data_IF_283438168741
#
_entry.id   IF_283438168741
#
_cell.length_a   1.000
_cell.length_b   1.000
_cell.length_c   1.000
_cell.angle_alpha   90.00
_cell.angle_beta   90.00
_cell.angle_gamma   90.00
#
_symmetry.space_group_name_H-M   'P 1'
#
loop_
_entity.id
_entity.type
_entity.pdbx_description
1 polymer ?
#
# COMPACT_ATOMS: atom_id res chain seq x y z
N UNK A 1 -59.01 3.21 -8.67
CA UNK A 1 -58.66 4.30 -8.63
C UNK A 1 -58.41 4.19 -7.00
N UNK A 2 -57.08 4.50 -6.53
CA UNK A 2 -56.78 5.28 -5.36
C UNK A 2 -55.26 4.84 -5.42
N UNK A 3 -54.36 6.71 -5.72
CA UNK A 3 -53.19 6.54 -5.57
C UNK A 3 -52.58 7.10 -4.50
N UNK A 4 -51.68 5.95 -4.26
CA UNK A 4 -50.60 6.61 -3.04
C UNK A 4 -49.53 7.20 -3.69
N UNK A 5 -49.62 8.30 -3.46
CA UNK A 5 -48.31 9.21 -3.62
C UNK A 5 -47.22 9.02 -2.01
N UNK A 6 -46.26 8.26 -2.49
CA UNK A 6 -44.97 7.74 -1.57
C UNK A 6 -43.99 8.76 -1.65
N UNK A 7 -44.17 9.64 -0.86
CA UNK A 7 -43.34 10.83 -0.61
C UNK A 7 -41.89 10.23 0.21
N UNK A 8 -41.04 10.07 -0.77
CA UNK A 8 -39.73 9.98 -0.20
C UNK A 8 -39.14 10.85 0.87
N UNK A 9 -38.97 10.94 1.57
CA UNK A 9 -38.17 11.49 3.02
C UNK A 9 -36.47 11.50 2.56
N UNK A 10 -36.49 12.33 1.83
CA UNK A 10 -34.68 12.63 1.62
C UNK A 10 -33.82 13.27 2.85
N UNK A 11 -33.64 12.08 3.66
CA UNK A 11 -32.73 12.97 4.91
C UNK A 11 -31.87 13.42 4.41
N UNK A 12 -31.80 14.59 4.52
CA UNK A 12 -30.29 15.37 4.28
C UNK A 12 -30.02 15.18 5.65
N UNK A 13 -28.64 14.04 5.46
CA UNK A 13 -27.79 14.31 6.70
C UNK A 13 -26.91 15.46 6.76
N UNK A 14 -27.18 16.42 7.24
CA UNK A 14 -26.28 17.56 7.64
C UNK A 14 -25.27 16.63 8.31
N UNK A 15 -24.07 17.15 7.61
CA UNK A 15 -22.95 16.70 8.72
C UNK A 15 -22.44 17.31 9.35
N UNK A 16 -22.45 16.42 10.58
CA UNK A 16 -22.22 16.95 11.63
C UNK A 16 -21.03 17.05 12.12
N UNK A 17 -20.26 18.09 12.15
CA UNK A 17 -19.14 18.61 12.61
C UNK A 17 -18.72 17.50 13.91
N UNK A 18 -18.58 16.38 13.72
CA UNK A 18 -18.04 15.65 14.52
C UNK A 18 -16.68 15.44 14.62
N UNK A 19 -15.77 15.16 15.55
CA UNK A 19 -14.39 15.49 15.76
C UNK A 19 -13.76 13.94 15.23
N UNK A 20 -12.93 14.06 14.40
CA UNK A 20 -12.63 12.82 13.40
C UNK A 20 -11.84 12.10 14.42
N UNK A 21 -12.35 11.04 14.48
CA UNK A 21 -11.47 9.85 15.29
C UNK A 21 -10.40 8.96 14.82
N UNK A 22 -9.20 8.63 14.92
CA UNK A 22 -8.25 8.14 14.16
C UNK A 22 -8.74 6.49 13.77
N UNK A 23 -9.70 6.12 14.22
CA UNK A 23 -10.57 5.11 14.09
C UNK A 23 -11.49 5.35 12.82
N UNK A 24 -12.03 6.48 12.49
CA UNK A 24 -13.08 6.89 11.73
C UNK A 24 -12.52 7.17 10.81
N UNK A 25 -10.76 8.24 10.74
CA UNK A 25 -9.73 8.32 10.00
C UNK A 25 -9.61 7.06 8.86
N UNK A 26 -9.04 6.05 9.35
CA UNK A 26 -8.87 4.89 8.96
C UNK A 26 -9.67 4.15 8.12
N UNK A 27 -11.42 4.06 8.78
CA UNK A 27 -12.46 3.69 7.99
C UNK A 27 -12.38 4.61 6.73
N UNK A 28 -12.47 5.80 7.19
CA UNK A 28 -12.75 6.60 5.50
C UNK A 28 -11.35 6.88 4.37
N UNK A 29 -10.06 6.40 5.19
CA UNK A 29 -9.26 6.20 3.77
C UNK A 29 -8.85 5.06 3.32
N UNK A 30 -9.94 3.84 3.78
CA UNK A 30 -9.88 2.59 3.94
C UNK A 30 -10.85 1.99 2.38
N UNK A 31 -12.13 3.10 2.94
CA UNK A 31 -12.92 3.13 1.79
C UNK A 31 -12.45 4.22 0.35
N UNK A 32 -12.26 5.07 0.38
CA UNK A 32 -11.15 5.76 -0.79
C UNK A 32 -10.58 5.21 -1.24
N UNK A 33 -9.47 4.44 -0.49
CA UNK A 33 -8.12 4.32 -1.45
C UNK A 33 -8.22 3.94 -2.40
N UNK A 34 -7.50 4.31 -3.38
CA UNK A 34 -6.81 3.72 -4.72
C UNK A 34 -5.79 2.54 -5.00
N UNK A 35 -5.00 2.22 -3.44
CA UNK A 35 -4.40 1.13 -3.46
C UNK A 35 -4.80 -0.12 -2.86
N UNK A 36 -5.89 0.28 -2.24
CA UNK A 36 -7.10 -1.16 -1.72
C UNK A 36 -7.62 -1.08 -2.75
N UNK A 37 -8.44 -0.46 -3.71
CA UNK A 37 -8.77 -0.53 -5.07
C UNK A 37 -8.27 -1.51 -6.17
N UNK A 38 -6.78 -1.09 -6.10
CA UNK A 38 -5.96 -1.82 -7.21
C UNK A 38 -5.42 -3.35 -6.79
N UNK A 39 -5.35 -3.48 -5.79
CA UNK A 39 -5.12 -4.55 -4.91
C UNK A 39 -5.71 -5.24 -4.85
N UNK A 40 -7.98 -5.17 -4.79
CA UNK A 40 -8.64 -5.80 -5.07
C UNK A 40 -8.77 -6.32 -6.24
N UNK A 41 -8.80 -5.59 -7.73
CA UNK A 41 -8.40 -5.75 -8.94
C UNK A 41 -7.86 -6.78 -9.71
N UNK A 42 -6.71 -6.82 -8.58
CA UNK A 42 -5.38 -8.01 -8.78
C UNK A 42 -6.12 -9.38 -8.30
N UNK A 43 -6.25 -9.21 -7.18
CA UNK A 43 -6.75 -10.92 -6.53
C UNK A 43 -8.01 -11.04 -7.42
N UNK A 44 -9.18 -10.17 -8.04
CA UNK A 44 -10.23 -10.51 -9.16
C UNK A 44 -9.59 -11.31 -10.14
N UNK A 45 -8.37 -10.41 -10.55
CA UNK A 45 -7.63 -11.06 -11.84
C UNK A 45 -7.40 -12.33 -11.56
N UNK A 46 -6.47 -12.24 -10.62
CA UNK A 46 -5.83 -13.50 -10.38
C UNK A 46 -7.08 -15.09 -10.26
N UNK A 47 -8.14 -14.86 -9.16
CA UNK A 47 -9.40 -15.48 -9.62
C UNK A 47 -10.28 -16.08 -11.27
N UNK A 48 -10.11 -15.23 -11.89
CA UNK A 48 -10.48 -15.34 -13.47
C UNK A 48 -9.04 -16.40 -13.66
N UNK A 49 -7.96 -15.73 -13.75
CA UNK A 49 -6.75 -16.76 -14.30
C UNK A 49 -7.14 -18.04 -13.86
N UNK A 50 -7.04 -17.97 -12.25
CA UNK A 50 -7.54 -19.69 -11.88
C UNK A 50 -8.81 -20.28 -12.63
N UNK A 51 -9.84 -19.74 -12.58
CA UNK A 51 -11.07 -19.71 -13.41
C UNK A 51 -10.70 -20.55 -15.31
N UNK A 52 -9.92 -19.50 -15.84
CA UNK A 52 -9.31 -19.88 -17.16
C UNK A 52 -8.77 -21.20 -16.76
N UNK A 53 -7.55 -21.08 -16.06
CA UNK A 53 -7.26 -22.45 -15.70
C UNK A 53 -7.47 -23.66 -15.39
N UNK A 54 -8.39 -23.81 -14.75
CA UNK A 54 -9.98 -24.43 -14.54
C UNK A 54 -10.09 -25.08 -16.32
N UNK A 55 -10.92 -24.25 -16.71
CA UNK A 55 -11.03 -24.58 -18.26
C UNK A 55 -10.29 -25.58 -18.72
N UNK A 56 -9.32 -25.66 -18.75
CA UNK A 56 -8.16 -26.95 -19.48
C UNK A 56 -8.71 -28.45 -19.15
N UNK A 57 -9.73 -27.90 -18.21
CA UNK A 57 -9.86 -29.97 -17.88
C UNK A 57 -11.47 -29.87 -18.79
N UNK A 58 -12.04 -28.74 -19.28
CA UNK A 58 -13.25 -29.19 -20.19
C UNK A 58 -12.68 -29.01 -21.63
N UNK A 59 -13.76 -29.54 -22.17
CA UNK A 59 -13.70 -29.79 -23.81
C UNK A 59 -13.49 -28.49 -24.56
N UNK A 60 -12.94 -28.26 -25.69
CA UNK A 60 -12.70 -27.00 -26.50
C UNK A 60 -13.38 -27.42 -28.08
N UNK A 61 -14.47 -26.60 -28.13
CA UNK A 61 -15.46 -26.31 -29.39
C UNK A 61 -13.96 -25.57 -30.04
N UNK A 62 -13.71 -25.81 -31.69
CA UNK A 62 -12.67 -24.94 -32.56
C UNK A 62 -13.59 -25.28 -34.04
N UNK A 63 -13.12 -24.50 -34.72
CA UNK A 63 -13.74 -24.38 -35.88
C UNK A 63 -12.53 -23.59 -37.30
N UNK A 64 -12.02 -24.90 -37.87
CA UNK A 64 -11.14 -24.04 -38.19
C UNK A 64 -11.26 -23.93 -40.04
N UNK A 65 -11.14 -22.48 -40.26
CA UNK A 65 -11.29 -22.28 -42.09
C UNK A 65 -10.01 -22.40 -42.46
N UNK A 66 -10.09 -23.27 -43.88
CA UNK A 66 -8.65 -22.76 -44.98
C UNK A 66 -9.45 -22.46 -46.09
N UNK A 67 -8.65 -21.69 -46.56
CA UNK A 67 -8.81 -21.37 -47.86
C UNK A 67 -7.52 -21.00 -48.57
N UNK A 68 -7.56 -22.63 -49.44
CA UNK A 68 -5.79 -22.97 -50.44
C UNK A 68 -6.08 -22.36 -51.77
N UNK A 69 -5.23 -21.71 -52.47
CA UNK A 69 -5.00 -21.82 -53.83
C UNK A 69 -3.36 -22.28 -54.19
N UNK A 70 -3.79 -23.29 -55.19
CA UNK A 70 -2.22 -24.14 -56.03
C UNK A 70 -2.35 -23.36 -56.93
N UNK A 71 -0.70 -23.03 -57.11
CA UNK A 71 -0.82 -21.99 -58.51
C UNK A 71 -0.55 -23.23 -59.83
N UNK A 72 -0.08 -24.34 -59.63
CA UNK A 72 0.01 -25.26 -59.95
C UNK A 72 -1.19 -26.47 -60.56
N UNK A 73 -1.53 -25.66 -61.67
CA UNK A 73 -3.24 -26.57 -62.58
C UNK A 73 -2.83 -28.16 -62.54
N UNK A 74 -3.12 -28.55 -62.21
CA UNK A 74 -3.75 -30.54 -62.33
C UNK A 74 -5.07 -30.68 -63.17
N UNK A 75 -4.65 -31.43 -64.35
CA UNK A 75 -5.98 -31.13 -65.23
C UNK A 75 -6.93 -31.85 -64.69
N UNK A 76 -8.03 -31.90 -64.56
CA UNK A 76 -9.54 -32.00 -64.11
C UNK A 76 -8.98 -31.96 -62.26
N UNK A 77 -8.61 -31.44 -61.94
CA UNK A 77 -8.67 -30.52 -60.59
C UNK A 77 -8.28 -29.30 -60.41
N UNK A 78 -9.69 -28.38 -59.47
CA UNK A 78 -9.49 -27.30 -59.20
C UNK A 78 -8.74 -26.59 -58.10
N UNK A 79 -8.10 -25.69 -59.01
CA UNK A 79 -7.08 -25.21 -58.15
C UNK A 79 -7.15 -24.09 -56.88
N UNK A 80 -8.17 -24.28 -56.39
CA UNK A 80 -8.52 -23.56 -54.95
C UNK A 80 -9.35 -24.82 -54.23
N UNK A 81 -9.37 -24.99 -53.10
CA UNK A 81 -9.62 -25.36 -51.68
C UNK A 81 -10.04 -24.79 -50.85
N UNK A 82 -11.47 -24.79 -50.49
CA UNK A 82 -12.33 -23.89 -48.98
C UNK A 82 -12.43 -25.35 -48.56
N UNK A 83 -12.29 -25.36 -46.98
CA UNK A 83 -12.66 -26.49 -46.13
C UNK A 83 -13.21 -25.56 -44.84
N UNK A 84 -14.45 -25.80 -43.84
CA UNK A 84 -14.64 -25.70 -42.36
C UNK A 84 -14.39 -27.12 -41.56
N UNK A 85 -14.01 -26.95 -40.83
CA UNK A 85 -13.21 -28.18 -39.93
C UNK A 85 -13.28 -27.62 -38.59
N UNK A 86 -15.30 -28.01 -38.09
CA UNK A 86 -15.44 -27.80 -36.93
C UNK A 86 -15.08 -29.23 -35.59
N UNK A 87 -14.57 -28.88 -34.53
CA UNK A 87 -14.14 -29.96 -33.79
C UNK A 87 -14.32 -29.60 -32.20
N UNK A 88 -14.44 -30.61 -31.53
CA UNK A 88 -14.15 -30.77 -30.23
C UNK A 88 -13.12 -31.18 -29.66
N UNK A 89 -12.59 -31.23 -28.80
CA UNK A 89 -11.26 -31.62 -28.54
C UNK A 89 -11.39 -31.48 -26.89
N UNK A 90 -10.91 -33.18 -26.52
CA UNK A 90 -11.08 -33.10 -24.73
C UNK A 90 -9.73 -33.56 -24.83
N UNK A 91 -8.72 -32.80 -23.97
CA UNK A 91 -7.19 -33.22 -22.86
C UNK A 91 -7.52 -34.34 -22.25
N UNK A 92 -7.47 -36.04 -22.30
CA UNK A 92 -7.82 -36.70 -21.37
C UNK A 92 -6.28 -36.58 -20.37
N UNK A 93 -5.14 -36.46 -21.16
CA UNK A 93 -4.06 -36.41 -20.23
C UNK A 93 -3.02 -35.46 -21.35
N UNK A 94 -2.69 -34.12 -20.49
CA UNK A 94 -1.75 -33.37 -20.93
C UNK A 94 -0.17 -33.51 -20.82
N UNK A 95 0.02 -34.49 -20.07
CA UNK A 95 1.81 -34.57 -19.82
C UNK A 95 1.63 -33.90 -18.24
N UNK A 96 0.34 -33.59 -17.74
CA UNK A 96 0.72 -33.11 -16.21
C UNK A 96 0.29 -31.72 -16.66
N UNK A 97 0.29 -31.02 -17.74
CA UNK A 97 0.12 -29.31 -18.22
C UNK A 97 -1.47 -29.14 -17.12
N UNK A 98 -2.34 -29.52 -17.56
CA UNK A 98 -3.18 -29.03 -17.16
C UNK A 98 -3.32 -28.96 -15.20
N UNK A 99 -3.13 -29.59 -14.88
CA UNK A 99 -2.73 -29.99 -13.40
C UNK A 99 -1.94 -28.88 -12.71
N UNK A 100 -0.76 -28.79 -13.04
CA UNK A 100 0.44 -28.13 -13.01
C UNK A 100 0.12 -26.25 -13.15
N UNK A 101 -0.63 -26.57 -14.67
CA UNK A 101 -1.36 -24.92 -14.40
C UNK A 101 -2.36 -24.37 -13.74
N UNK A 102 -3.20 -25.37 -13.69
CA UNK A 102 -4.65 -24.86 -12.39
C UNK A 102 -3.92 -24.63 -11.06
N UNK A 103 -2.54 -25.18 -10.60
CA UNK A 103 -2.42 -25.56 -9.18
C UNK A 103 -1.63 -23.72 -9.19
N UNK A 104 -0.83 -23.90 -10.21
CA UNK A 104 -0.28 -22.17 -10.35
C UNK A 104 -0.71 -21.03 -10.43
N UNK A 105 -2.47 -21.45 -10.86
CA UNK A 105 -2.98 -20.46 -10.60
C UNK A 105 -3.76 -20.45 -9.54
N UNK A 106 -3.74 -21.28 -8.82
CA UNK A 106 -4.81 -21.45 -7.40
C UNK A 106 -3.88 -20.80 -6.61
N UNK A 107 -2.44 -21.33 -6.84
CA UNK A 107 -1.38 -20.76 -5.75
C UNK A 107 -1.27 -18.93 -5.87
N UNK A 108 -1.51 -18.53 -7.32
CA UNK A 108 -1.14 -17.35 -7.72
C UNK A 108 -2.54 -16.23 -7.17
N UNK A 109 -3.87 -17.02 -7.04
CA UNK A 109 -4.79 -16.08 -6.39
C UNK A 109 -4.57 -15.51 -4.51
N UNK A 110 -4.19 -16.84 -4.13
CA UNK A 110 -4.01 -17.13 -2.76
C UNK A 110 -2.91 -16.11 -2.51
N UNK A 111 -1.81 -15.98 -3.47
CA UNK A 111 -0.75 -15.05 -3.48
C UNK A 111 -1.73 -13.70 -2.93
N UNK A 112 -2.51 -13.52 -4.18
CA UNK A 112 -3.12 -11.75 -4.61
C UNK A 112 -3.81 -11.67 -3.32
N UNK A 113 -4.27 -12.29 -2.70
CA UNK A 113 -5.36 -12.47 -1.75
C UNK A 113 -3.82 -12.13 -0.37
N UNK A 114 -3.09 -12.74 -0.41
CA UNK A 114 -2.07 -12.24 0.46
C UNK A 114 -1.38 -10.84 0.50
N UNK A 115 -1.15 -9.84 -0.80
CA UNK A 115 -0.57 -9.10 -1.25
C UNK A 115 -1.86 -7.95 -0.81
N UNK A 116 -3.07 -8.28 -1.09
CA UNK A 116 -4.02 -7.44 -0.82
C UNK A 116 -4.10 -6.92 0.68
N UNK A 117 -4.31 -8.06 1.55
CA UNK A 117 -3.98 -7.84 3.08
C UNK A 117 -2.80 -7.09 3.27
N UNK A 118 -1.56 -7.17 2.82
CA UNK A 118 -0.54 -6.66 3.16
C UNK A 118 -0.36 -5.32 2.48
N UNK A 119 -1.23 -4.94 1.95
CA UNK A 119 -1.98 -3.82 1.39
C UNK A 119 -2.79 -2.92 1.88
N UNK A 120 -3.62 -3.82 2.93
CA UNK A 120 -4.50 -3.22 4.19
C UNK A 120 -3.88 -2.58 4.78
N UNK A 121 -2.32 -3.53 5.49
CA UNK A 121 -1.96 -2.72 6.62
C UNK A 121 -0.85 -2.00 5.74
N UNK A 122 -0.25 -1.91 5.27
CA UNK A 122 0.28 -0.58 4.82
C UNK A 122 -0.47 1.32 4.63
N UNK A 123 -1.87 0.51 3.89
CA UNK A 123 -3.10 1.70 4.12
C UNK A 123 -3.20 2.12 5.21
N UNK A 124 -3.78 1.06 6.12
CA UNK A 124 -3.70 1.96 7.89
C UNK A 124 -2.36 2.42 8.39
N UNK A 125 -1.77 1.86 8.30
CA UNK A 125 0.08 2.58 8.51
C UNK A 125 -0.09 4.25 7.98
N UNK A 126 -0.46 4.09 6.52
CA UNK A 126 -0.48 5.36 6.10
C UNK A 126 -1.47 6.46 6.49
N UNK A 127 -2.71 5.63 6.98
CA UNK A 127 -3.57 6.51 7.40
C UNK A 127 -3.03 7.18 8.61
N UNK A 128 -2.90 6.58 9.72
CA UNK A 128 -2.03 6.75 10.59
C UNK A 128 -0.74 7.79 11.24
N UNK A 129 -0.15 7.57 9.82
CA UNK A 129 1.08 8.49 10.22
C UNK A 129 0.46 10.06 9.32
N UNK A 130 -0.39 10.28 8.33
CA UNK A 130 -1.09 11.49 8.21
C UNK A 130 -2.00 11.77 9.11
N UNK A 131 -2.66 11.22 10.03
CA UNK A 131 -3.26 11.65 11.00
C UNK A 131 -2.40 12.58 12.44
N UNK A 132 -1.42 11.53 12.58
CA UNK A 132 -0.42 11.80 13.68
C UNK A 132 0.73 13.41 13.05
N UNK A 133 0.51 12.99 11.77
CA UNK A 133 1.57 14.44 11.24
C UNK A 133 0.79 15.61 11.67
N UNK A 134 -1.20 15.63 11.27
CA UNK A 134 -1.75 16.42 11.07
C UNK A 134 -1.85 17.13 12.36
N UNK A 135 -1.57 16.82 13.15
CA UNK A 135 -1.78 16.80 14.77
C UNK A 135 -0.64 17.10 15.57
N UNK A 136 0.63 16.41 14.95
CA UNK A 136 1.62 17.10 15.36
C UNK A 136 2.30 18.86 14.63
N UNK A 137 1.89 19.09 13.56
CA UNK A 137 1.79 20.45 12.99
C UNK A 137 1.00 20.83 13.63
N UNK A 138 -0.29 20.78 13.31
CA UNK A 138 -1.17 21.56 14.33
C UNK A 138 -0.99 22.39 15.40
N UNK A 139 -0.20 21.47 16.47
CA UNK A 139 -0.06 21.47 17.87
C UNK A 139 1.19 22.51 17.52
N UNK A 140 2.46 22.11 16.80
CA UNK A 140 3.52 23.13 16.26
C UNK A 140 3.26 24.69 15.95
N UNK A 141 1.96 24.43 14.85
CA UNK A 141 1.72 26.05 14.53
C UNK A 141 1.14 26.55 15.56
N UNK A 142 0.13 25.94 16.35
CA UNK A 142 -0.44 26.70 17.37
C UNK A 142 0.89 27.28 18.75
N UNK A 143 1.46 26.36 18.67
CA UNK A 143 2.86 26.84 20.01
C UNK A 143 3.47 28.10 19.05
N UNK A 144 3.94 28.13 18.04
CA UNK A 144 4.29 29.30 17.33
C UNK A 144 3.64 30.42 17.34
N UNK A 145 2.38 30.17 17.36
CA UNK A 145 1.53 31.46 17.54
C UNK A 145 1.82 32.15 19.02
N UNK A 146 1.44 30.91 19.64
CA UNK A 146 1.95 31.57 21.19
C UNK A 146 2.91 32.03 21.81
N UNK A 147 4.00 31.51 20.63
CA UNK A 147 5.29 31.77 21.10
C UNK A 147 5.96 33.28 20.53
N UNK A 148 5.17 33.62 19.09
CA UNK A 148 5.27 35.35 18.83
C UNK A 148 4.00 36.10 19.62
N UNK A 149 3.27 35.30 20.08
CA UNK A 149 2.26 36.66 21.05
C UNK A 149 3.25 37.06 22.48
N UNK A 150 4.07 35.70 23.10
CA UNK A 150 5.14 36.26 24.27
C UNK A 150 5.99 36.89 23.94
N UNK A 151 6.78 36.99 22.28
CA UNK A 151 7.37 37.74 22.21
C UNK A 151 7.21 39.14 21.83
N UNK A 152 5.95 39.61 21.55
CA UNK A 152 5.37 40.66 21.11
C UNK A 152 4.44 41.45 22.81
N UNK A 153 4.63 40.67 23.51
CA UNK A 153 4.49 41.34 24.69
C UNK A 153 5.29 41.42 25.77
N UNK A 154 6.53 40.93 25.34
CA UNK A 154 7.83 41.13 26.07
C UNK A 154 8.64 42.54 25.33
N UNK A 155 8.17 42.72 24.07
CA UNK A 155 8.51 43.74 23.31
C UNK A 155 7.58 45.57 23.64
N UNK A 156 6.93 44.89 23.88
CA UNK A 156 5.78 46.54 24.52
C UNK A 156 6.07 46.83 26.27
N UNK A 157 6.95 45.59 26.72
CA UNK A 157 7.51 46.10 28.18
C UNK A 157 8.92 46.68 27.68
N UNK A 158 9.59 46.35 26.35
CA UNK A 158 10.99 46.62 26.25
C UNK A 158 10.82 48.55 25.81
N UNK A 159 9.90 48.34 25.03
CA UNK A 159 9.56 49.32 24.21
C UNK A 159 8.99 50.79 25.22
N UNK A 160 8.27 50.31 26.19
CA UNK A 160 8.11 51.12 27.47
C UNK A 160 9.29 51.73 28.05
N UNK A 161 10.25 50.90 28.62
CA UNK A 161 11.32 50.68 29.46
C UNK A 161 12.69 51.83 28.90
N UNK A 162 12.22 51.70 27.40
CA UNK A 162 13.31 52.24 26.74
C UNK A 162 12.92 53.93 26.68
N UNK A 163 10.83 54.07 26.58
CA UNK A 163 10.84 55.41 26.46
C UNK A 163 11.07 56.35 27.68
N UNK A 164 11.03 55.34 29.10
CA UNK A 164 11.88 55.89 30.49
C UNK A 164 13.18 56.05 30.29
N UNK A 165 13.75 55.44 29.37
CA UNK A 165 15.23 55.52 29.67
C UNK A 165 15.92 54.95 30.53
N UNK A 166 15.37 53.77 30.80
CA UNK A 166 15.73 52.22 31.71
C UNK A 166 16.73 51.48 30.88
N UNK A 167 16.74 51.13 29.50
CA UNK A 167 17.64 50.48 29.01
C UNK A 167 18.38 51.33 27.87
N UNK A 168 19.19 50.68 26.65
CA UNK A 168 19.56 51.21 25.56
C UNK A 168 18.90 50.35 24.68
N UNK A 169 19.14 51.38 23.64
CA UNK A 169 18.74 50.82 22.33
C UNK A 169 19.00 49.79 21.64
N UNK A 170 20.09 49.20 22.07
CA UNK A 170 20.26 47.49 21.71
C UNK A 170 19.14 46.54 21.98
N UNK A 171 19.17 46.77 23.28
CA UNK A 171 17.73 45.95 23.58
C UNK A 171 16.26 45.87 23.31
N UNK A 172 16.13 46.85 22.75
CA UNK A 172 15.24 47.47 21.66
C UNK A 172 15.30 46.67 20.17
N UNK A 173 16.42 46.68 19.69
CA UNK A 173 17.14 46.29 18.15
C UNK A 173 16.60 45.00 18.56
N UNK A 174 17.22 43.92 19.69
CA UNK A 174 17.71 42.41 20.21
C UNK A 174 16.14 41.76 20.03
N UNK A 175 14.73 42.53 20.80
CA UNK A 175 13.33 41.87 20.54
C UNK A 175 12.87 42.20 18.87
N UNK A 176 12.96 43.11 18.57
CA UNK A 176 12.75 43.17 17.33
C UNK A 176 13.42 42.15 16.54
N UNK A 177 14.73 42.10 16.76
CA UNK A 177 15.75 40.65 15.29
C UNK A 177 14.35 39.79 16.34
N UNK A 178 14.44 38.99 17.59
CA UNK A 178 13.61 37.49 17.81
C UNK A 178 12.54 37.94 17.34
N UNK A 179 11.49 39.17 17.15
CA UNK A 179 9.98 38.81 16.54
C UNK A 179 9.95 38.32 15.57
N UNK A 180 11.02 39.38 14.43
CA UNK A 180 10.74 38.98 12.99
C UNK A 180 11.90 37.41 12.96
N UNK A 181 11.94 37.07 13.41
CA UNK A 181 12.57 35.71 13.17
C UNK A 181 11.41 34.52 13.95
N UNK A 182 10.80 34.57 14.89
CA UNK A 182 9.42 34.03 15.33
C UNK A 182 7.89 34.23 14.47
N UNK A 183 7.99 35.52 13.84
CA UNK A 183 7.21 35.87 13.31
C UNK A 183 7.55 34.63 11.39
N UNK A 184 9.02 34.83 11.04
CA UNK A 184 9.08 34.31 9.70
C UNK A 184 8.96 32.24 10.63
N UNK A 185 9.26 31.91 11.23
CA UNK A 185 9.32 30.94 12.07
C UNK A 185 7.15 30.28 12.09
N UNK A 186 7.00 31.20 12.64
CA UNK A 186 5.40 30.95 12.29
C UNK A 186 4.77 30.72 10.98
N UNK A 187 5.42 31.69 9.68
CA UNK A 187 4.42 31.54 8.39
C UNK A 187 4.94 29.82 8.29
N UNK A 188 6.56 29.81 8.27
CA UNK A 188 7.11 28.40 7.88
C UNK A 188 5.46 27.20 8.94
N UNK A 189 5.55 27.34 9.68
CA UNK A 189 4.56 26.10 10.66
C UNK A 189 3.48 26.03 10.27
N UNK A 190 2.20 27.26 10.03
CA UNK A 190 1.54 27.86 9.26
C UNK A 190 1.53 26.92 7.92
N UNK A 191 1.97 27.06 6.96
CA UNK A 191 2.64 26.58 5.83
C UNK A 191 2.27 24.82 5.55
N UNK A 192 3.21 24.33 7.03
CA UNK A 192 3.53 22.78 7.29
C UNK A 192 2.61 21.88 7.45
N UNK A 193 0.77 23.43 8.53
CA UNK A 193 -0.18 22.75 8.71
C UNK A 193 -1.07 22.58 7.63
N UNK A 194 -0.93 23.57 6.42
CA UNK A 194 -1.62 23.58 5.08
C UNK A 194 -1.03 21.78 4.52
N UNK A 195 0.12 22.13 4.40
CA UNK A 195 0.26 21.19 3.17
C UNK A 195 -0.12 19.47 4.36
N UNK A 196 -0.05 19.46 5.70
CA UNK A 196 -0.56 18.25 6.21
C UNK A 196 -1.98 18.46 5.97
N UNK A 197 -2.61 19.19 6.40
CA UNK A 197 -4.20 19.44 6.33
C UNK A 197 -4.79 18.56 4.64
N UNK A 198 -3.66 19.38 3.82
CA UNK A 198 -4.04 19.07 2.26
C UNK A 198 -4.14 16.98 1.89
N UNK A 199 -2.65 16.78 2.77
CA UNK A 199 -2.22 15.24 2.47
C UNK A 199 -3.50 14.45 3.28
N UNK A 200 -4.26 14.92 4.41
CA UNK A 200 -4.65 14.44 5.41
C UNK A 200 -6.38 13.80 4.59
N UNK A 201 -6.65 15.42 3.74
CA UNK A 201 -7.96 15.53 3.36
C UNK A 201 -8.00 14.45 1.97
N UNK A 202 -6.59 14.63 0.66
CA UNK A 202 -6.84 13.96 -0.29
C UNK A 202 -6.66 12.61 -0.32
N UNK A 203 -5.72 12.25 1.51
CA UNK A 203 -6.09 10.78 1.56
C UNK A 203 -7.48 10.01 2.21
N UNK A 204 -8.27 10.83 2.26
CA UNK A 204 -9.69 10.09 2.49
C UNK A 204 -10.49 10.55 1.69
N UNK A 205 -10.15 11.08 0.40
CA UNK A 205 -10.83 11.74 -0.50
C UNK A 205 -11.70 13.22 -0.63
N UNK A 206 -11.35 13.72 0.48
CA UNK A 206 -12.36 14.59 0.01
C UNK A 206 -11.64 16.39 -0.43
N UNK A 207 -12.52 17.18 -0.23
CA UNK A 207 -11.85 18.81 -0.23
C UNK A 207 -10.36 18.35 0.49
N UNK A 208 -9.14 18.87 -0.34
CA UNK A 208 -8.28 19.23 0.18
C UNK A 208 -8.40 20.51 1.23
N UNK A 209 -8.74 21.42 0.95
CA UNK A 209 -8.82 22.94 1.95
C UNK A 209 -9.95 22.77 3.42
N UNK A 210 -10.64 20.90 3.40
CA UNK A 210 -11.93 21.12 4.13
C UNK A 210 -11.12 21.37 5.73
N UNK A 211 -11.42 22.19 6.89
CA UNK A 211 -11.30 22.52 8.12
C UNK A 211 -11.64 21.09 8.39
N UNK A 212 -10.60 20.89 9.66
CA UNK A 212 -10.67 19.58 10.66
C UNK A 212 -10.48 19.39 11.75
N UNK A 213 -11.50 19.07 12.49
CA UNK A 213 -11.01 18.59 13.88
C UNK A 213 -10.91 17.37 14.73
N UNK A 214 -9.71 17.20 14.68
CA UNK A 214 -9.33 16.08 15.10
C UNK A 214 -9.62 15.60 16.58
N UNK A 215 -9.79 14.47 16.96
CA UNK A 215 -10.96 13.72 18.29
C UNK A 215 -9.73 13.56 18.79
N UNK A 216 -8.32 13.21 18.65
CA UNK A 216 -7.24 13.02 19.37
C UNK A 216 -6.26 13.59 18.88
N UNK A 217 -5.30 14.32 20.45
CA UNK A 217 -4.29 15.16 19.84
C UNK A 217 -2.78 14.37 19.96
N UNK A 218 -1.75 14.82 19.58
CA UNK A 218 -0.95 14.00 19.42
C UNK A 218 0.39 13.74 21.00
N UNK A 219 -0.38 14.80 22.19
CA UNK A 219 0.32 14.49 23.12
C UNK A 219 -0.81 13.74 24.24
N UNK A 220 -1.92 13.55 23.42
CA UNK A 220 -2.73 12.36 24.31
C UNK A 220 -1.82 10.91 24.76
N UNK A 221 -2.22 10.20 25.41
CA UNK A 221 -1.53 9.67 26.14
C UNK A 221 -1.89 7.67 25.02
N UNK A 222 -0.86 7.60 24.29
CA UNK A 222 -1.37 5.68 23.98
C UNK A 222 -0.54 5.29 24.43
N UNK A 223 -1.68 3.95 24.35
CA UNK A 223 -0.89 2.95 24.95
C UNK A 223 0.46 1.99 24.42
N UNK A 224 1.20 1.80 25.43
CA UNK A 224 2.52 0.73 24.90
C UNK A 224 1.85 -0.97 24.03
N UNK A 225 2.26 -0.78 23.12
CA UNK A 225 1.33 -2.46 22.19
C UNK A 225 2.38 -3.22 23.35
N UNK A 226 1.58 -4.86 23.74
CA UNK A 226 2.45 -5.78 23.88
C UNK A 226 3.30 -5.82 22.69
N UNK A 227 4.44 -6.64 23.10
CA UNK A 227 5.68 -7.09 22.60
C UNK A 227 5.32 -8.50 22.16
N UNK A 228 5.15 -8.52 20.40
CA UNK A 228 5.31 -10.03 19.32
C UNK A 228 6.14 -10.36 19.37
N UNK A 229 6.27 -11.75 19.85
CA UNK A 229 7.97 -12.34 19.28
C UNK A 229 7.70 -12.77 17.75
N UNK A 230 8.92 -12.75 17.30
CA UNK A 230 9.19 -12.49 15.47
C UNK A 230 8.35 -13.81 15.09
N UNK A 231 8.78 -15.21 16.26
CA UNK A 231 7.98 -16.50 15.57
C UNK A 231 6.41 -16.18 15.06
N UNK A 232 5.52 -15.25 15.94
CA UNK A 232 4.47 -15.06 16.06
C UNK A 232 3.54 -13.67 15.23
N UNK A 233 4.86 -13.19 14.63
CA UNK A 233 4.56 -11.81 13.90
C UNK A 233 4.98 -12.75 12.23
N UNK A 234 5.80 -13.42 12.30
CA UNK A 234 5.65 -14.55 10.98
C UNK A 234 4.86 -15.26 10.33
N UNK A 235 4.06 -15.69 12.03
CA UNK A 235 2.45 -16.45 11.51
C UNK A 235 1.60 -15.48 11.19
N UNK A 236 1.66 -14.49 11.52
CA UNK A 236 0.35 -13.32 10.99
C UNK A 236 0.91 -12.58 9.98
N UNK A 237 1.84 -12.65 9.34
CA UNK A 237 2.08 -11.54 8.01
C UNK A 237 1.68 -12.54 6.77
N UNK A 238 1.43 -11.76 6.47
CA UNK A 238 0.80 -12.33 4.91
C UNK A 238 1.81 -12.23 3.96
N UNK A 239 2.47 -11.16 3.70
CA UNK A 239 3.87 -11.15 2.85
C UNK A 239 4.59 -12.19 3.36
N UNK A 240 5.04 -12.76 4.44
CA UNK A 240 5.65 -13.79 4.42
C UNK A 240 4.90 -15.27 3.74
N UNK A 241 3.47 -15.39 4.10
CA UNK A 241 2.79 -16.39 3.60
C UNK A 241 2.81 -16.10 1.94
N UNK A 242 2.77 -15.11 1.29
CA UNK A 242 2.64 -15.08 -0.25
C UNK A 242 4.37 -15.61 -0.82
N UNK A 243 5.37 -15.01 0.27
CA UNK A 243 6.54 -15.78 -0.20
C UNK A 243 6.95 -17.12 -0.64
N UNK A 244 6.43 -18.02 0.95
CA UNK A 244 5.83 -19.28 0.98
C UNK A 244 5.29 -20.18 -0.14
N UNK A 245 4.13 -19.38 -0.63
CA UNK A 245 3.34 -19.44 -1.53
C UNK A 245 4.24 -19.48 -2.94
N UNK A 246 4.85 -18.48 -3.14
CA UNK A 246 5.73 -17.93 -4.60
C UNK A 246 6.73 -19.14 -4.85
N UNK A 247 7.38 -19.89 -3.34
CA UNK A 247 7.98 -21.22 -3.49
C UNK A 247 6.89 -22.75 -4.22
N UNK A 248 6.24 -22.54 -3.72
CA UNK A 248 5.00 -23.71 -3.79
C UNK A 248 4.67 -23.62 -5.00
N UNK A 249 4.32 -22.34 -6.12
CA UNK A 249 4.24 -22.04 -7.43
C UNK A 249 5.34 -22.27 -8.34
N UNK A 250 6.70 -22.23 -8.14
CA UNK A 250 7.62 -22.20 -8.23
C UNK A 250 7.82 -24.25 -8.20
N UNK A 251 7.56 -24.67 -7.20
CA UNK A 251 7.81 -26.17 -7.37
C UNK A 251 6.82 -26.88 -8.37
N UNK A 252 5.29 -26.10 -8.41
CA UNK A 252 4.61 -26.41 -9.74
C UNK A 252 4.89 -25.89 -11.33
N UNK A 253 5.81 -25.30 -11.23
CA UNK A 253 6.53 -24.60 -12.44
C UNK A 253 7.23 -25.70 -12.88
N UNK A 254 8.10 -26.37 -12.13
CA UNK A 254 9.01 -27.59 -12.32
C UNK A 254 8.26 -28.65 -13.01
N UNK A 255 7.13 -29.27 -12.96
CA UNK A 255 6.15 -29.97 -13.32
C UNK A 255 5.18 -29.10 -14.54
N UNK A 256 5.33 -28.17 -14.41
CA UNK A 256 4.79 -27.35 -15.96
C UNK A 256 6.01 -27.33 -17.18
N UNK A 257 7.41 -26.97 -16.84
CA UNK A 257 8.10 -27.27 -17.29
C UNK A 257 8.14 -28.89 -18.05
N UNK A 258 7.73 -29.69 -17.17
CA UNK A 258 8.34 -31.27 -18.17
C UNK A 258 7.14 -31.68 -18.97
N UNK A 259 6.18 -31.16 -18.71
CA UNK A 259 4.72 -31.70 -19.24
C UNK A 259 4.48 -31.23 -20.32
N UNK A 260 5.55 -30.98 -21.27
CA UNK A 260 5.46 -31.09 -22.92
C UNK A 260 6.70 -31.85 -23.68
N UNK A 261 7.79 -32.93 -22.15
CA UNK A 261 8.15 -33.61 -22.75
C UNK A 261 7.57 -35.07 -22.53
N UNK A 262 6.10 -34.99 -21.49
CA UNK A 262 5.62 -36.68 -21.19
C UNK A 262 4.61 -36.67 -22.48
N UNK A 263 3.69 -37.64 -22.63
CA UNK A 263 2.96 -38.03 -23.55
C UNK A 263 1.86 -37.32 -23.43
N UNK A 264 0.53 -37.03 -24.29
CA UNK A 264 0.10 -36.44 -24.57
C UNK A 264 -1.12 -37.36 -25.17
N UNK A 265 -2.12 -37.29 -24.68
CA UNK A 265 -3.64 -38.05 -25.02
C UNK A 265 -4.82 -36.94 -25.13
N UNK A 266 -5.35 -37.19 -26.26
CA UNK A 266 -6.90 -36.47 -26.51
C UNK A 266 -7.71 -37.10 -27.22
N UNK A 267 -8.97 -36.94 -27.00
CA UNK A 267 -10.07 -37.33 -27.75
C UNK A 267 -10.56 -36.18 -28.50
N UNK A 268 -11.34 -36.82 -29.85
CA UNK A 268 -12.44 -35.38 -29.86
C UNK A 268 -12.97 -36.25 -31.30
N UNK A 269 -14.12 -35.36 -31.20
CA UNK A 269 -15.23 -35.43 -32.66
C UNK A 269 -15.14 -34.34 -33.38
N UNK A 270 -14.62 -34.67 -35.02
CA UNK A 270 -14.91 -33.50 -35.40
C UNK A 270 -15.81 -33.84 -36.74
N UNK A 271 -16.04 -32.31 -37.52
CA UNK A 271 -16.14 -32.58 -38.95
C UNK A 271 -15.47 -31.87 -39.98
N UNK A 272 -15.63 -32.35 -40.94
CA UNK A 272 -15.03 -31.52 -42.22
C UNK A 272 -16.36 -31.19 -42.92
N UNK A 273 -16.40 -29.85 -43.89
CA UNK A 273 -17.06 -29.58 -45.02
C UNK A 273 -16.14 -28.78 -46.07
N UNK A 274 -16.21 -29.51 -47.06
CA UNK A 274 -15.40 -29.11 -48.27
C UNK A 274 -16.05 -29.06 -49.13
N UNK A 275 -16.74 -28.08 -50.18
CA UNK A 275 -17.23 -27.93 -51.13
C UNK A 275 -16.69 -28.56 -52.04
N UNK A 276 -15.27 -28.31 -52.79
CA UNK A 276 -14.36 -28.59 -53.75
C UNK A 276 -13.26 -29.44 -52.84
N UNK A 277 -13.98 -30.96 -53.54
CA UNK A 277 -12.26 -31.89 -53.25
C UNK A 277 -12.12 -31.96 -54.23
N UNK A 278 -9.93 -31.37 -54.22
CA UNK A 278 -9.64 -32.35 -55.36
C UNK A 278 -9.55 -33.67 -55.48
N UNK A 279 -9.76 -33.65 -56.90
CA UNK A 279 -9.83 -35.12 -57.99
C UNK A 279 -11.55 -35.55 -57.68
N UNK A 280 -12.15 -34.44 -57.32
CA UNK A 280 -13.76 -35.53 -57.48
C UNK A 280 -14.14 -33.55 -57.94
N UNK A 281 -14.75 -33.36 -59.11
CA UNK A 281 -15.25 -32.40 -60.10
C UNK A 281 -16.32 -32.39 -59.21
N UNK A 282 -16.98 -31.48 -58.75
CA UNK A 282 -18.30 -30.28 -58.39
C UNK A 282 -18.72 -31.37 -56.81
N UNK A 283 -18.08 -32.33 -56.75
CA UNK A 283 -19.04 -32.53 -55.28
C UNK A 283 -18.29 -32.02 -53.81
N UNK A 284 -19.11 -31.72 -53.06
CA UNK A 284 -19.31 -31.21 -51.63
C UNK A 284 -19.21 -32.68 -50.22
N UNK A 285 -18.24 -33.00 -49.74
CA UNK A 285 -18.25 -33.92 -48.71
C UNK A 285 -18.23 -33.18 -47.31
N UNK A 286 -19.00 -33.51 -46.87
CA UNK A 286 -19.45 -33.58 -45.21
C UNK A 286 -19.06 -34.98 -44.42
N UNK A 287 -18.01 -35.01 -43.63
CA UNK A 287 -17.61 -36.21 -43.01
C UNK A 287 -17.82 -35.77 -41.50
N UNK A 288 -17.79 -36.52 -41.10
CA UNK A 288 -17.66 -37.07 -39.12
C UNK A 288 -16.63 -37.87 -38.99
N UNK A 289 -15.89 -37.72 -37.69
CA UNK A 289 -14.69 -38.56 -37.17
C UNK A 289 -14.78 -38.28 -36.06
N UNK A 290 -14.42 -39.05 -35.57
CA UNK A 290 -14.29 -39.51 -33.86
C UNK A 290 -12.83 -39.77 -34.30
N UNK A 291 -11.72 -39.31 -33.43
CA UNK A 291 -10.83 -39.46 -32.91
C UNK A 291 -9.97 -39.68 -31.41
N UNK A 292 -8.93 -40.32 -31.76
CA UNK A 292 -8.09 -40.24 -30.46
C UNK A 292 -6.38 -40.28 -30.86
N UNK A 293 -5.92 -39.20 -30.13
CA UNK A 293 -4.61 -38.84 -30.40
C UNK A 293 -3.68 -38.97 -29.32
N UNK A 294 -2.65 -40.02 -30.01
CA UNK A 294 -1.74 -39.84 -28.75
C UNK A 294 -0.16 -39.34 -29.25
N UNK A 295 0.60 -38.31 -28.58
CA UNK A 295 1.65 -37.56 -28.67
C UNK A 295 2.24 -38.12 -27.81
N UNK A 296 3.71 -38.81 -28.25
CA UNK A 296 4.91 -39.27 -27.33
C UNK A 296 6.01 -38.15 -27.95
N UNK A 297 6.80 -37.24 -27.15
CA UNK A 297 8.06 -36.41 -27.23
C UNK A 297 9.02 -37.13 -27.33
N UNK A 298 9.55 -37.98 -28.48
CA UNK A 298 10.64 -38.92 -28.49
C UNK A 298 12.36 -38.75 -28.01
N UNK A 299 12.66 -37.77 -28.87
CA UNK A 299 14.21 -36.91 -28.88
C UNK A 299 13.85 -35.42 -29.56
N UNK A 300 14.24 -34.26 -28.48
CA UNK A 300 14.04 -33.14 -28.25
C UNK A 300 15.62 -32.50 -27.85
N UNK A 301 16.72 -32.99 -28.25
CA UNK A 301 18.37 -32.68 -27.90
C UNK A 301 18.60 -32.10 -26.84
N UNK A 302 18.39 -32.66 -25.81
CA UNK A 302 18.48 -31.96 -24.63
C UNK A 302 17.78 -30.86 -23.89
N UNK A 303 16.55 -30.49 -24.63
CA UNK A 303 15.48 -29.52 -24.12
C UNK A 303 14.94 -29.36 -22.95
N UNK A 304 14.60 -30.74 -22.79
CA UNK A 304 13.74 -31.01 -20.94
C UNK A 304 14.80 -31.07 -19.82
N UNK A 305 16.56 -31.47 -20.51
CA UNK A 305 17.48 -31.40 -19.40
C UNK A 305 17.62 -29.52 -19.17
N UNK A 306 17.28 -29.12 -19.91
CA UNK A 306 17.61 -27.39 -19.99
C UNK A 306 16.26 -26.41 -19.22
N UNK A 307 14.71 -27.02 -19.81
CA UNK A 307 13.75 -26.42 -19.08
C UNK A 307 13.62 -26.65 -18.15
N UNK A 308 13.91 -28.02 -18.18
CA UNK A 308 13.81 -28.21 -15.91
C UNK A 308 14.54 -27.76 -15.19
N UNK A 309 16.03 -27.53 -15.71
CA UNK A 309 17.60 -27.27 -15.27
C UNK A 309 16.62 -25.32 -14.48
N UNK A 310 16.45 -24.75 -15.92
CA UNK A 310 16.19 -23.20 -15.66
C UNK A 310 14.55 -23.27 -14.46
N UNK A 311 13.91 -24.05 -14.78
CA UNK A 311 12.33 -23.83 -13.72
C UNK A 311 12.93 -24.11 -12.17
N UNK A 312 14.17 -25.19 -12.15
CA UNK A 312 14.68 -25.54 -10.67
C UNK A 312 15.48 -24.25 -10.26
N UNK A 313 16.19 -23.75 -11.13
CA UNK A 313 16.51 -22.31 -10.49
C UNK A 313 16.11 -21.34 -10.11
N UNK A 314 15.07 -20.93 -10.70
CA UNK A 314 13.69 -20.41 -10.36
C UNK A 314 13.15 -21.16 -9.20
N UNK A 315 13.01 -22.19 -8.54
CA UNK A 315 12.32 -22.40 -7.69
C UNK A 315 13.27 -22.46 -6.22
N UNK A 316 14.55 -22.64 -6.86
CA UNK A 316 15.55 -21.93 -5.55
C UNK A 316 15.58 -20.51 -5.52
N UNK A 317 15.76 -19.92 -6.36
CA UNK A 317 15.32 -18.34 -6.05
C UNK A 317 14.64 -18.15 -5.28
N UNK A 318 13.37 -18.56 -5.35
CA UNK A 318 11.96 -18.55 -4.30
C UNK A 318 12.00 -18.95 -3.09
N UNK A 319 12.82 -19.51 -2.92
CA UNK A 319 13.29 -20.34 -1.61
C UNK A 319 13.79 -19.43 -0.78
N UNK A 320 15.29 -18.98 -1.35
CA UNK A 320 15.97 -18.39 -0.78
C UNK A 320 15.39 -16.67 -0.75
N UNK A 321 14.15 -16.36 -1.76
CA UNK A 321 13.23 -14.81 -1.54
C UNK A 321 12.73 -15.34 -0.33
N UNK A 322 12.08 -16.41 0.00
CA UNK A 322 11.30 -16.58 1.15
C UNK A 322 12.54 -16.94 2.71
N UNK A 323 13.36 -17.31 2.50
CA UNK A 323 14.17 -17.17 3.51
C UNK A 323 14.67 -15.80 4.47
N UNK A 324 15.06 -14.91 3.34
CA UNK A 324 15.00 -13.21 2.78
C UNK A 324 14.11 -12.93 3.75
N UNK A 325 12.70 -12.92 2.99
CA UNK A 325 11.59 -12.19 3.83
C UNK A 325 11.57 -12.40 5.37
N UNK A 326 11.97 -13.91 5.76
CA UNK A 326 12.02 -14.41 7.16
C UNK A 326 13.12 -13.97 7.43
N UNK A 327 14.05 -13.38 7.31
CA UNK A 327 15.13 -12.73 8.16
C UNK A 327 14.97 -10.84 7.59
N UNK A 328 14.39 -10.77 7.13
CA UNK A 328 13.59 -9.15 6.99
C UNK A 328 12.79 -8.92 8.44
N UNK A 329 12.15 -9.83 8.39
CA UNK A 329 10.82 -9.94 9.30
C UNK A 329 11.34 -10.06 10.61
N UNK A 330 12.11 -10.50 11.18
CA UNK A 330 12.91 -10.60 11.88
C UNK A 330 13.39 -9.78 12.47
N UNK A 331 14.37 -8.80 12.02
CA UNK A 331 14.64 -7.67 11.68
C UNK A 331 14.17 -6.58 12.09
N UNK A 332 12.93 -6.39 11.28
CA UNK A 332 11.62 -5.73 11.15
C UNK A 332 11.61 -5.52 13.02
N UNK A 333 10.86 -6.73 13.47
CA UNK A 333 10.70 -6.65 14.84
C UNK A 333 11.53 -6.34 15.49
N UNK A 334 13.10 -6.61 16.10
CA UNK A 334 13.82 -6.23 16.57
C UNK A 334 14.01 -5.13 17.03
N UNK A 335 14.10 -4.40 15.58
CA UNK A 335 15.02 -3.02 15.04
C UNK A 335 12.99 -2.11 15.64
N UNK A 336 12.04 -2.18 15.28
CA UNK A 336 10.77 -1.93 15.49
C UNK A 336 10.42 -1.62 17.04
N UNK A 337 10.71 -2.84 18.18
CA UNK A 337 10.25 -3.14 19.27
C UNK A 337 11.00 -2.28 19.89
N UNK A 338 12.50 -2.08 19.31
CA UNK A 338 13.67 -1.46 19.94
C UNK A 338 13.48 0.09 19.81
N UNK A 339 12.93 0.59 18.76
CA UNK A 339 12.80 1.84 18.53
C UNK A 339 10.94 2.67 19.03
N UNK A 340 10.36 1.27 19.44
CA UNK A 340 9.10 1.88 20.46
C UNK A 340 9.71 2.13 21.25
N UNK A 341 10.39 1.54 22.21
CA UNK A 341 10.86 1.72 23.83
C UNK A 341 11.54 2.67 23.26
N UNK A 342 12.75 2.94 22.93
CA UNK A 342 13.19 4.22 22.71
C UNK A 342 12.68 6.06 22.67
N UNK A 343 11.58 5.43 21.62
CA UNK A 343 10.89 6.88 21.43
C UNK A 343 9.49 6.93 22.68
N UNK A 344 9.45 6.23 23.39
CA UNK A 344 8.73 6.31 24.80
C UNK A 344 9.33 7.02 25.47
N UNK A 345 10.71 6.57 25.94
CA UNK A 345 11.90 7.09 26.97
C UNK A 345 12.34 8.38 26.56
N UNK A 346 12.07 8.91 24.72
CA UNK A 346 12.25 10.20 24.54
C UNK A 346 11.20 10.95 25.08
N UNK A 347 10.26 10.74 25.26
CA UNK A 347 8.53 11.30 25.32
C UNK A 347 8.61 11.79 27.13
N UNK A 348 9.25 10.43 27.80
CA UNK A 348 9.74 11.04 29.40
C UNK A 348 10.29 11.90 29.64
N UNK A 349 11.29 11.53 28.74
CA UNK A 349 12.94 12.94 28.86
C UNK A 349 12.53 14.07 28.28
N UNK A 350 11.58 14.32 27.25
CA UNK A 350 11.53 15.48 26.56
C UNK A 350 10.65 15.96 27.28
N UNK A 351 9.31 15.56 27.62
CA UNK A 351 8.43 16.24 28.93
C UNK A 351 8.92 17.09 30.14
N UNK A 352 9.48 16.14 30.49
CA UNK A 352 10.93 16.62 31.47
C UNK A 352 11.42 18.08 31.57
N UNK A 353 12.47 17.91 30.26
CA UNK A 353 13.18 18.97 29.70
C UNK A 353 11.71 20.12 29.80
N UNK A 354 10.92 19.97 28.89
CA UNK A 354 10.29 21.27 28.73
C UNK A 354 9.42 21.72 30.20
N UNK A 355 9.01 21.43 30.89
CA UNK A 355 8.64 21.26 32.23
C UNK A 355 9.40 22.20 33.11
N UNK A 356 10.72 21.89 33.15
CA UNK A 356 11.88 22.43 33.78
C UNK A 356 12.22 23.67 32.97
N UNK A 357 12.05 23.94 31.66
CA UNK A 357 12.16 24.96 30.32
C UNK A 357 11.03 25.72 30.78
N UNK A 358 9.97 25.77 31.46
CA UNK A 358 8.81 26.22 31.17
C UNK A 358 8.75 27.05 32.55
N UNK A 359 9.27 26.28 33.28
CA UNK A 359 9.75 27.01 35.17
C UNK A 359 10.58 27.70 34.94
N UNK A 360 12.04 27.65 33.88
CA UNK A 360 13.17 28.91 33.78
C UNK A 360 12.37 29.95 33.55
N UNK A 361 11.41 29.99 32.47
CA UNK A 361 10.77 31.12 31.49
C UNK A 361 9.97 32.17 32.17
N UNK A 362 9.36 31.27 33.48
CA UNK A 362 8.50 32.15 34.19
C UNK A 362 9.13 32.82 34.87
N UNK A 363 10.36 32.20 35.42
CA UNK A 363 11.16 32.84 36.54
C UNK A 363 12.13 33.66 35.93
N UNK A 364 12.20 33.96 35.09
CA UNK A 364 13.40 34.69 33.87
C UNK A 364 12.41 36.03 33.56
N UNK A 365 11.19 36.05 33.51
CA UNK A 365 10.35 36.73 32.66
C UNK A 365 9.82 37.58 33.90
N UNK A 366 9.68 37.17 35.03
CA UNK A 366 9.39 37.59 36.63
C UNK A 366 10.20 38.55 36.80
N UNK A 367 11.59 37.71 37.02
CA UNK A 367 12.78 38.66 37.42
C UNK A 367 13.28 39.80 36.57
N UNK A 368 12.99 39.67 35.09
CA UNK A 368 13.36 40.65 34.39
C UNK A 368 12.18 41.66 34.87
N UNK A 369 10.92 41.41 34.99
CA UNK A 369 9.69 42.58 35.50
C UNK A 369 10.26 43.34 36.41
N UNK A 370 10.75 43.04 37.68
CA UNK A 370 11.32 43.52 38.69
C UNK A 370 12.81 44.19 38.47
N UNK A 371 13.54 44.20 37.46
CA UNK A 371 14.83 44.74 36.97
C UNK A 371 15.96 43.59 37.67
N UNK A 372 15.97 42.05 37.83
CA UNK A 372 16.86 41.29 38.32
C UNK A 372 17.35 40.81 37.70
N UNK A 373 16.67 40.56 36.39
CA UNK A 373 17.25 39.73 35.23
C UNK A 373 17.76 40.85 33.78
N UNK A 374 18.72 40.57 32.77
CA UNK A 374 18.83 40.89 31.57
C UNK A 374 17.63 40.53 30.88
N UNK A 375 17.21 41.63 29.92
CA UNK A 375 16.46 40.97 28.23
C UNK A 375 17.22 39.51 27.54
N UNK A 376 18.45 39.62 28.08
CA UNK A 376 18.94 38.48 27.00
C UNK A 376 19.00 37.02 27.85
N UNK A 377 18.75 36.98 29.26
CA UNK A 377 18.04 35.95 30.25
C UNK A 377 17.42 35.43 29.67
N UNK A 378 15.77 36.41 29.39
CA UNK A 378 14.56 36.17 28.98
C UNK A 378 14.41 35.47 27.76
N UNK A 379 15.12 36.09 26.50
CA UNK A 379 15.18 35.81 25.48
C UNK A 379 15.69 34.27 25.33
N UNK A 380 16.88 33.83 26.10
CA UNK A 380 17.48 32.20 25.90
C UNK A 380 16.66 31.91 27.08
N UNK A 381 16.02 32.15 27.51
CA UNK A 381 14.81 31.13 28.24
C UNK A 381 13.96 30.63 27.40
N UNK A 382 13.51 31.96 26.44
CA UNK A 382 12.12 31.66 25.69
C UNK A 382 12.72 31.16 24.63
N UNK A 383 14.01 30.93 24.13
CA UNK A 383 14.47 30.67 22.83
C UNK A 383 14.56 29.05 23.49
N UNK A 384 15.25 28.65 24.57
CA UNK A 384 15.45 27.37 25.37
C UNK A 384 14.18 26.41 25.09
N UNK A 385 12.93 27.12 25.64
CA UNK A 385 11.36 26.63 26.40
C UNK A 385 11.30 26.21 24.38
N UNK A 386 10.71 27.31 23.76
CA UNK A 386 10.33 27.01 21.91
C UNK A 386 10.94 25.68 21.39
N UNK A 387 12.33 25.59 22.02
CA UNK A 387 13.28 24.62 21.17
C UNK A 387 12.55 23.20 21.82
N UNK A 388 12.59 22.96 23.37
CA UNK A 388 12.02 22.00 24.06
C UNK A 388 10.71 21.58 23.55
N UNK A 389 9.69 22.42 23.34
CA UNK A 389 8.45 22.52 23.21
C UNK A 389 8.23 21.80 21.96
N UNK A 390 9.05 22.06 20.90
CA UNK A 390 9.70 21.72 19.47
C UNK A 390 9.71 19.94 20.06
N UNK A 391 10.77 19.58 20.36
CA UNK A 391 11.36 19.00 20.64
C UNK A 391 10.46 17.16 21.31
N UNK A 392 9.76 18.15 22.29
CA UNK A 392 8.22 17.05 22.89
C UNK A 392 7.35 16.72 22.36
N UNK A 393 6.94 17.36 21.03
CA UNK A 393 6.09 17.41 20.24
C UNK A 393 6.72 16.29 18.98
N UNK A 394 8.03 17.01 18.71
CA UNK A 394 8.63 15.58 17.79
C UNK A 394 8.61 14.23 18.36
N UNK A 395 8.88 14.15 19.87
CA UNK A 395 9.08 13.09 20.67
C UNK A 395 7.86 12.21 20.24
N UNK A 396 6.89 13.12 20.65
CA UNK A 396 4.94 12.25 20.83
C UNK A 396 4.81 11.82 18.99
N UNK A 397 4.84 12.71 18.22
CA UNK A 397 5.31 11.99 17.18
C UNK A 397 5.63 10.94 16.62
N UNK A 398 6.84 10.78 16.57
CA UNK A 398 8.11 9.50 16.70
C UNK A 398 7.53 8.88 17.82
N UNK A 399 6.50 7.97 18.54
CA UNK A 399 6.11 7.47 19.56
C UNK A 399 4.85 7.25 18.30
N UNK A 400 4.24 7.95 18.31
CA UNK A 400 2.65 7.55 17.72
C UNK A 400 3.10 6.54 16.11
N UNK A 401 3.81 7.14 15.81
CA UNK A 401 4.44 6.47 14.40
C UNK A 401 5.37 5.60 15.12
N UNK A 402 5.97 5.23 16.25
CA UNK A 402 6.27 3.76 15.76
C UNK A 402 5.47 2.92 16.34
N UNK A 403 4.51 3.23 17.40
CA UNK A 403 3.04 2.23 17.95
C UNK A 403 2.57 1.70 16.71
N UNK A 404 2.19 2.62 15.15
CA UNK A 404 1.54 2.35 14.35
C UNK A 404 2.38 1.54 13.17
N UNK A 405 3.81 1.57 13.20
CA UNK A 405 4.56 0.83 12.63
C UNK A 405 4.93 -0.41 13.02
N UNK A 406 4.48 -0.67 15.11
CA UNK A 406 4.88 -2.01 15.17
C UNK A 406 3.93 -2.51 14.50
N UNK A 407 2.37 -2.13 14.88
CA UNK A 407 1.06 -2.60 15.19
C UNK A 407 1.32 -3.53 13.01
N UNK A 408 2.20 -2.64 12.21
CA UNK A 408 1.62 -2.82 10.81
C UNK A 408 2.97 -4.30 10.72
N UNK A 409 4.02 -3.88 11.35
CA UNK A 409 5.28 -5.23 11.21
C UNK A 409 4.66 -6.25 11.83
N UNK A 410 3.83 -6.15 13.29
CA UNK A 410 3.11 -7.19 13.49
C UNK A 410 1.92 -7.76 13.27
N UNK A 411 1.38 -7.31 12.66
CA UNK A 411 0.26 -7.57 11.44
C UNK A 411 -1.09 -7.50 12.65
N UNK A 412 -1.09 -6.43 13.57
CA UNK A 412 -1.79 -6.36 14.44
C UNK A 412 -3.21 -5.01 14.36
#
# INVERSE_FOLDING_TARGET
MKNAVSILLLSLSLPAFGQTTLDGYREAVADYSWQLKIAASKSDAAAETMGQARTGYLPRLAMDGSFTKTFHRYEGIEPWTFGVLPQVVQTVYGGGAVRASARQAELGYDIALCDEEFSRLDVRYAADYAYWNLSAVELYAASMRQYVSIIRSLKEIVDRRFAEGYIAKGDVLMIETRLSEAEYSLVSAEQSYEVALHNFNILRGTDATLDVQLGQGIRDSLPMPVRVVAAEALARRPDYTAARLRAEQADWGIRSARAPFNPQLSVGVGGSWQPFVPNRTGATTVDGSVFVKLSVPIFHWGERRRAVGAARAVQQQQEWSAALRHDDIVREEMNGWTALVQSRAQVDATEESLRIAGENLSISTYSYGEGLATILDVLQAQLSWIQLYSNAIRAHYNYAVAVSDYQRITAQ
#
